data_IF_473714763966
#
_entry.id   IF_473714763966
#
_cell.length_a   1.000
_cell.length_b   1.000
_cell.length_c   1.000
_cell.angle_alpha   90.00
_cell.angle_beta   90.00
_cell.angle_gamma   90.00
#
_symmetry.space_group_name_H-M   'P 1'
#
loop_
_entity.id
_entity.type
_entity.pdbx_description
1 polymer ?
#
# COMPACT_ATOMS: atom_id res chain seq x y z
N UNK A 1 -3.02 6.04 20.44
CA UNK A 1 -4.41 6.58 20.18
C UNK A 1 -4.29 7.38 19.09
N UNK A 2 -5.80 7.91 18.45
CA UNK A 2 -6.13 8.32 17.33
C UNK A 2 -5.30 9.56 17.79
N UNK A 3 -4.63 10.25 16.55
CA UNK A 3 -4.33 11.91 17.00
C UNK A 3 -5.12 12.46 15.80
N UNK A 4 -6.01 13.55 15.95
CA UNK A 4 -6.76 14.35 15.13
C UNK A 4 -8.16 13.57 14.30
N UNK A 5 -7.94 12.29 14.62
CA UNK A 5 -9.07 11.40 14.14
C UNK A 5 -8.30 10.24 13.07
N UNK A 6 -7.25 10.16 13.26
CA UNK A 6 -6.17 9.45 12.44
C UNK A 6 -5.38 8.45 12.86
N UNK A 7 -5.29 7.19 12.61
CA UNK A 7 -4.77 5.65 13.87
C UNK A 7 -3.11 6.02 13.20
N UNK A 8 -2.29 6.36 14.10
CA UNK A 8 -1.18 6.25 14.07
C UNK A 8 -0.76 4.95 13.44
N UNK A 9 -0.01 4.16 13.24
CA UNK A 9 0.15 3.22 11.60
C UNK A 9 1.09 3.06 12.24
N UNK A 10 2.34 3.72 12.94
CA UNK A 10 3.46 2.54 13.82
C UNK A 10 3.25 2.43 14.67
N UNK A 11 2.10 3.32 15.24
CA UNK A 11 1.48 2.90 17.18
C UNK A 11 0.94 1.47 16.91
N UNK A 12 -0.14 1.39 15.84
CA UNK A 12 -0.84 0.27 15.67
C UNK A 12 0.31 -1.15 15.21
N UNK A 13 1.50 -0.76 14.44
CA UNK A 13 1.80 -2.01 13.74
C UNK A 13 2.94 -2.57 15.09
N UNK A 14 3.37 -1.64 16.13
CA UNK A 14 3.91 -2.08 17.54
C UNK A 14 3.32 -2.71 18.33
N UNK A 15 1.83 -1.93 18.59
CA UNK A 15 1.13 -2.86 19.34
C UNK A 15 0.63 -4.19 18.95
N UNK A 16 0.32 -4.78 17.53
CA UNK A 16 0.16 -5.69 16.50
C UNK A 16 1.54 -6.87 17.18
N UNK A 17 2.57 -5.75 17.16
CA UNK A 17 4.08 -6.62 17.37
C UNK A 17 3.97 -7.35 19.22
N UNK A 18 3.50 -6.08 20.01
CA UNK A 18 3.38 -6.85 21.69
C UNK A 18 2.36 -7.58 21.56
N UNK A 19 0.92 -7.95 20.62
CA UNK A 19 0.17 -9.08 20.94
C UNK A 19 0.56 -10.11 19.88
N UNK A 20 2.49 -10.30 19.58
CA UNK A 20 2.60 -11.24 19.16
C UNK A 20 2.39 -11.87 17.48
N UNK A 21 1.65 -10.86 17.15
CA UNK A 21 1.17 -10.56 15.41
C UNK A 21 2.52 -10.14 15.00
N UNK A 22 2.78 -11.16 13.74
CA UNK A 22 4.32 -11.20 12.75
C UNK A 22 3.91 -10.78 11.72
N UNK A 23 2.72 -10.74 11.19
CA UNK A 23 2.60 -10.53 9.49
C UNK A 23 0.60 -10.46 9.67
N UNK A 24 0.72 -8.95 8.79
CA UNK A 24 -0.64 -8.63 8.71
C UNK A 24 -0.68 -8.48 7.15
N UNK A 25 -1.84 -8.71 6.28
CA UNK A 25 -2.27 -7.98 5.32
C UNK A 25 -3.25 -6.98 5.69
N UNK A 26 -2.74 -5.88 4.88
CA UNK A 26 -3.70 -4.49 5.44
C UNK A 26 -4.25 -4.66 3.16
N UNK A 27 -5.56 -4.81 3.43
CA UNK A 27 -6.37 -4.18 2.57
C UNK A 27 -7.55 -3.01 3.10
N UNK A 28 -8.07 -2.59 2.00
CA UNK A 28 -9.34 -1.29 2.42
C UNK A 28 -8.99 -0.74 0.99
N UNK A 29 -9.51 0.97 1.22
CA UNK A 29 -9.53 2.00 0.57
C UNK A 29 -8.12 2.85 0.19
N UNK A 30 -8.04 3.45 -0.87
CA UNK A 30 -7.01 4.47 -0.78
C UNK A 30 -6.64 5.08 0.39
N UNK A 31 -7.53 5.68 1.50
CA UNK A 31 -6.96 5.67 2.50
C UNK A 31 -6.01 5.19 2.92
N UNK A 32 -6.49 4.12 3.33
CA UNK A 32 -6.36 2.99 4.12
C UNK A 32 -4.53 2.89 3.67
N UNK A 33 -4.36 2.22 2.38
CA UNK A 33 -3.44 2.31 1.69
C UNK A 33 -2.34 3.25 1.69
N UNK A 34 -2.59 4.64 0.91
CA UNK A 34 -1.81 5.79 1.86
C UNK A 34 -1.57 5.68 3.19
N UNK A 35 -2.08 5.41 4.34
CA UNK A 35 -1.88 5.55 5.72
C UNK A 35 -0.28 4.84 5.68
N UNK A 36 -0.41 3.43 5.71
CA UNK A 36 0.17 2.45 5.47
C UNK A 36 1.45 2.83 4.97
N UNK A 37 1.57 3.40 3.43
CA UNK A 37 2.83 3.66 3.14
C UNK A 37 3.33 4.76 3.03
N UNK A 38 2.87 6.07 3.35
CA UNK A 38 3.23 7.22 4.48
C UNK A 38 4.26 6.98 5.56
N UNK A 39 3.20 6.01 6.42
CA UNK A 39 3.89 5.56 7.38
C UNK A 39 5.34 5.00 7.20
N UNK A 40 5.77 4.78 6.25
CA UNK A 40 7.22 3.52 6.16
C UNK A 40 6.70 2.41 6.92
N UNK A 41 5.67 1.36 6.96
CA UNK A 41 5.46 0.33 7.96
C UNK A 41 5.11 -0.65 6.79
N UNK A 42 5.49 -0.72 5.48
CA UNK A 42 5.34 -1.41 4.30
C UNK A 42 6.57 -2.43 4.51
N UNK A 43 6.72 -3.56 4.11
CA UNK A 43 7.33 -4.04 4.12
C UNK A 43 7.37 -4.90 2.17
N UNK A 44 6.30 -4.68 1.83
CA UNK A 44 5.61 -5.39 0.70
C UNK A 44 3.86 -4.92 0.11
N UNK A 45 4.19 -4.22 -1.19
CA UNK A 45 2.83 -4.31 -1.82
C UNK A 45 2.20 -5.07 -2.96
N UNK A 46 0.88 -5.30 -3.08
CA UNK A 46 0.85 -6.23 -3.70
C UNK A 46 -0.03 -5.08 -4.60
N UNK A 47 -0.09 -5.21 -5.88
CA UNK A 47 -1.36 -4.35 -7.07
C UNK A 47 -1.86 -5.43 -8.02
N UNK A 48 -3.01 -5.82 -7.80
CA UNK A 48 -3.78 -6.16 -9.09
C UNK A 48 -4.35 -5.64 -9.89
N UNK A 49 -4.24 -5.89 -10.94
CA UNK A 49 -4.84 -5.09 -12.12
C UNK A 49 -5.91 -5.80 -13.21
N UNK A 50 -7.27 -5.53 -12.88
CA UNK A 50 -8.26 -6.20 -14.20
C UNK A 50 -7.98 -5.40 -14.92
N UNK A 51 -8.64 -6.66 -16.50
CA UNK A 51 -8.87 -6.11 -17.82
C UNK A 51 -10.08 -5.47 -18.33
N UNK A 52 -10.19 -4.50 -17.06
CA UNK A 52 -11.34 -3.32 -17.12
C UNK A 52 -11.19 -2.08 -17.26
N UNK A 53 -11.87 -1.30 -18.34
CA UNK A 53 -11.89 -0.06 -18.18
C UNK A 53 -13.47 0.56 -17.58
N UNK A 54 -13.12 1.18 -16.29
CA UNK A 54 -14.71 1.87 -15.83
C UNK A 54 -15.12 2.70 -15.37
N UNK A 55 -13.98 3.84 -16.20
CA UNK A 55 -14.28 5.31 -16.30
C UNK A 55 -13.26 6.01 -15.12
N UNK A 56 -14.21 7.38 -14.57
CA UNK A 56 -13.01 8.23 -13.80
C UNK A 56 -12.61 7.16 -12.57
N UNK A 57 -13.40 6.11 -12.02
CA UNK A 57 -13.32 5.50 -10.78
C UNK A 57 -12.80 6.37 -9.36
N UNK A 58 -12.38 5.43 -8.73
CA UNK A 58 -12.16 6.59 -7.24
C UNK A 58 -9.89 6.45 -7.77
N UNK A 59 -9.54 6.94 -7.46
CA UNK A 59 -7.88 6.86 -7.66
C UNK A 59 -7.39 5.55 -6.38
N UNK A 60 -7.09 4.88 -6.43
CA UNK A 60 -5.87 3.93 -5.53
C UNK A 60 -4.95 4.31 -4.68
N UNK A 61 -4.43 6.10 -5.01
CA UNK A 61 -3.45 6.52 -4.39
C UNK A 61 -3.34 7.54 -4.53
N UNK A 62 -3.77 8.64 -3.52
CA UNK A 62 -2.94 10.39 -3.22
C UNK A 62 -1.86 10.65 -2.56
N UNK A 63 -0.44 11.17 -3.33
CA UNK A 63 0.50 11.18 -2.78
C UNK A 63 1.04 12.72 -3.18
N UNK A 64 1.83 13.31 -2.02
CA UNK A 64 2.47 14.36 -2.13
C UNK A 64 2.85 14.37 -4.11
N UNK A 65 2.92 16.02 -4.74
CA UNK A 65 3.77 15.50 -5.75
C UNK A 65 5.57 15.27 -6.12
N UNK A 66 6.09 14.84 -6.83
CA UNK A 66 7.47 14.35 -6.88
C UNK A 66 8.01 15.77 -8.18
N UNK A 67 9.34 16.24 -7.80
CA UNK A 67 9.68 16.56 -8.65
C UNK A 67 10.81 16.26 -10.21
N UNK A 68 11.11 14.92 -9.68
CA UNK A 68 11.55 14.09 -10.61
C UNK A 68 11.25 12.69 -11.04
N UNK A 69 11.06 11.95 -11.56
CA UNK A 69 10.39 10.45 -11.48
C UNK A 69 11.07 9.44 -11.61
N UNK A 70 13.11 9.82 -10.78
CA UNK A 70 13.46 9.48 -9.52
C UNK A 70 13.58 9.41 -8.34
N UNK A 71 12.11 10.03 -8.10
CA UNK A 71 11.71 10.48 -6.44
C UNK A 71 10.67 9.59 -6.27
N UNK A 72 9.90 9.00 -7.31
CA UNK A 72 8.91 8.02 -7.19
C UNK A 72 9.56 6.86 -6.63
N UNK A 73 8.19 5.80 -5.88
CA UNK A 73 8.44 4.82 -5.05
C UNK A 73 8.84 4.00 -6.37
N UNK A 74 10.31 3.47 -5.93
CA UNK A 74 10.02 2.30 -6.77
C UNK A 74 10.80 0.69 -6.50
N UNK A 75 9.63 -0.08 -7.03
CA UNK A 75 9.37 -1.52 -6.19
C UNK A 75 10.45 -1.97 -6.31
N UNK A 76 11.13 -2.79 -5.36
CA UNK A 76 12.47 -3.43 -5.55
C UNK A 76 12.24 -5.03 -4.80
N UNK A 77 12.76 -5.70 -6.03
CA UNK A 77 12.37 -7.62 -5.75
C UNK A 77 10.94 -7.84 -6.21
N UNK A 78 10.77 -6.74 -7.22
CA UNK A 78 9.33 -6.95 -7.77
C UNK A 78 9.55 -7.93 -8.77
N UNK A 79 8.40 -8.70 -8.70
CA UNK A 79 7.97 -10.01 -9.54
C UNK A 79 5.93 -9.80 -10.04
N UNK A 80 5.90 -10.38 -11.20
CA UNK A 80 4.38 -10.67 -11.99
C UNK A 80 3.91 -11.64 -11.53
N UNK A 81 2.43 -11.84 -11.47
CA UNK A 81 1.80 -12.62 -11.24
C UNK A 81 0.64 -12.98 -12.14
N UNK A 82 0.49 -13.98 -13.39
CA UNK A 82 -0.45 -13.79 -14.01
C UNK A 82 -1.49 -14.99 -12.97
N UNK A 83 -2.63 -14.57 -12.42
CA UNK A 83 -3.97 -14.92 -12.13
C UNK A 83 -4.85 -14.81 -12.61
N UNK A 84 -5.73 -15.56 -12.95
CA UNK A 84 -7.04 -15.53 -13.00
C UNK A 84 -7.76 -14.96 -14.52
N UNK A 85 -6.68 -14.46 -15.54
CA UNK A 85 -6.27 -13.66 -16.25
C UNK A 85 -6.44 -12.16 -16.01
N UNK A 86 -5.83 -12.19 -14.78
CA UNK A 86 -5.53 -10.61 -14.14
C UNK A 86 -3.70 -11.02 -14.21
N UNK A 87 -3.24 -9.52 -13.65
CA UNK A 87 -1.88 -9.55 -13.57
C UNK A 87 -1.79 -9.10 -12.09
N UNK A 88 -0.65 -9.52 -11.33
CA UNK A 88 -0.51 -8.90 -9.57
C UNK A 88 0.97 -8.37 -9.80
N UNK A 89 1.26 -7.64 -9.43
CA UNK A 89 2.37 -7.01 -9.29
C UNK A 89 2.66 -6.85 -8.14
N UNK A 90 3.95 -7.28 -7.61
CA UNK A 90 4.00 -7.59 -5.90
C UNK A 90 5.79 -6.82 -6.21
N UNK A 91 6.05 -5.99 -4.67
CA UNK A 91 7.20 -5.58 -4.88
C UNK A 91 7.39 -4.79 -3.16
N UNK A 92 8.93 -4.46 -2.84
CA UNK A 92 9.15 -4.09 -1.70
C UNK A 92 8.99 -2.53 -2.39
N UNK A 93 8.13 -1.58 -1.23
CA UNK A 93 8.29 0.10 -1.79
C UNK A 93 10.23 0.15 -1.14
#
# INVERSE_FOLDING_TARGET
EARNGEIDIAELVAALGRASIKSILVEGGATTFRSFLVSGCVDWIQVHVAPIIFGSGNSLLELPAIDAVGDGIRLRNHFWFDFDGEVMVTGQP
#
